data_IF_504808202377
#
_entry.id   IF_504808202377
#
_cell.length_a   1.000
_cell.length_b   1.000
_cell.length_c   1.000
_cell.angle_alpha   90.00
_cell.angle_beta   90.00
_cell.angle_gamma   90.00
#
_symmetry.space_group_name_H-M   'P 1'
#
loop_
_entity.id
_entity.type
_entity.pdbx_description
1 polymer ?
#
# COMPACT_ATOMS: atom_id res chain seq x y z
N UNK A 1 18.48 8.75 -9.59
CA UNK A 1 18.35 9.13 -7.73
C UNK A 1 17.37 8.09 -7.05
N UNK A 2 18.46 7.63 -6.40
CA UNK A 2 16.95 6.57 -5.81
C UNK A 2 17.29 7.26 -3.78
N UNK A 3 15.77 7.95 -3.57
CA UNK A 3 15.80 8.23 -2.38
C UNK A 3 15.65 7.33 -1.49
N UNK A 4 16.91 7.21 -0.48
CA UNK A 4 16.87 6.10 0.45
C UNK A 4 16.09 6.39 1.40
N UNK A 5 14.88 6.62 1.60
CA UNK A 5 13.51 6.23 2.44
C UNK A 5 12.74 5.20 1.56
N UNK A 6 13.11 4.56 0.40
CA UNK A 6 12.37 3.47 -0.09
C UNK A 6 11.74 2.37 0.63
N UNK A 7 10.56 2.27 0.45
CA UNK A 7 9.75 0.99 0.57
C UNK A 7 9.99 -0.31 1.76
N UNK A 8 11.47 -0.52 1.88
CA UNK A 8 11.61 -1.36 3.09
C UNK A 8 12.01 -0.97 4.35
N UNK A 9 12.01 -0.14 4.88
CA UNK A 9 12.02 0.46 6.41
C UNK A 9 10.33 0.54 6.62
N UNK A 10 9.08 1.28 5.62
CA UNK A 10 8.01 1.43 6.10
C UNK A 10 7.21 0.13 6.14
N UNK A 11 7.69 -0.57 5.54
CA UNK A 11 6.74 -1.83 5.59
C UNK A 11 7.13 -2.80 6.59
N UNK A 12 7.95 -3.16 7.48
CA UNK A 12 8.41 -3.57 8.72
C UNK A 12 7.11 -3.29 9.31
N UNK A 13 7.02 -1.68 9.90
CA UNK A 13 6.51 -1.03 11.04
C UNK A 13 4.46 -1.62 10.54
N UNK A 14 4.59 -1.48 9.06
CA UNK A 14 3.47 -2.10 8.73
C UNK A 14 2.86 -3.32 8.94
N UNK A 15 3.64 -4.33 8.66
CA UNK A 15 3.75 -5.60 8.67
C UNK A 15 3.55 -5.89 10.42
N UNK A 16 4.50 -5.50 11.17
CA UNK A 16 4.36 -5.37 12.82
C UNK A 16 2.76 -4.76 13.59
N UNK A 17 2.46 -4.07 12.41
CA UNK A 17 1.04 -3.26 12.96
C UNK A 17 -0.19 -4.36 12.67
N UNK A 18 -0.27 -4.73 11.53
CA UNK A 18 -0.97 -5.79 10.54
C UNK A 18 -1.26 -6.63 11.43
N UNK A 19 0.39 -7.60 11.68
CA UNK A 19 0.22 -8.57 12.52
C UNK A 19 0.15 -8.56 14.10
N UNK A 20 0.16 -7.61 14.65
CA UNK A 20 -0.20 -6.66 16.63
C UNK A 20 -2.16 -6.86 15.90
N UNK A 21 -2.65 -6.39 14.98
CA UNK A 21 -4.01 -6.03 14.81
C UNK A 21 -4.67 -6.99 13.97
N UNK A 22 -5.20 -7.89 13.90
CA UNK A 22 -5.46 -9.30 12.66
C UNK A 22 -6.41 -8.80 12.18
N UNK A 23 -7.71 -7.57 12.75
CA UNK A 23 -9.11 -7.49 12.64
C UNK A 23 -8.61 -6.01 11.27
N UNK A 24 -7.65 -5.70 11.45
CA UNK A 24 -7.38 -4.55 10.15
C UNK A 24 -7.67 -4.82 8.55
N UNK A 25 -8.16 -3.97 7.83
CA UNK A 25 -8.47 -4.70 6.51
C UNK A 25 -7.47 -4.56 5.68
N UNK A 26 -6.14 -4.51 5.94
CA UNK A 26 -4.96 -4.94 5.21
C UNK A 26 -4.17 -3.27 4.92
N UNK A 27 -3.18 -3.55 4.69
CA UNK A 27 -1.97 -2.13 4.06
C UNK A 27 -2.11 -1.70 2.73
N UNK A 28 -2.25 -0.73 2.07
CA UNK A 28 -2.01 -0.51 1.01
C UNK A 28 -0.32 0.34 0.61
N UNK A 29 0.34 -0.03 -0.09
CA UNK A 29 1.86 0.63 -0.44
C UNK A 29 1.42 0.85 -1.81
N UNK A 30 1.57 2.20 -2.04
CA UNK A 30 2.08 2.97 -3.02
C UNK A 30 3.54 3.15 -3.80
N UNK A 31 3.97 1.89 -4.68
CA UNK A 31 5.30 2.39 -5.07
C UNK A 31 5.27 2.17 -7.08
N UNK A 32 6.44 2.56 -7.29
CA UNK A 32 6.61 2.27 -8.98
C UNK A 32 6.65 0.97 -9.52
N UNK A 33 5.95 0.05 -8.92
CA UNK A 33 6.22 -1.26 -9.10
C UNK A 33 4.48 -1.77 -9.58
N UNK A 34 5.00 -2.77 -10.69
CA UNK A 34 3.29 -3.06 -10.73
C UNK A 34 2.34 -3.64 -9.20
N UNK A 35 1.34 -3.41 -9.77
CA UNK A 35 0.19 -4.02 -8.58
C UNK A 35 0.49 -5.40 -8.24
N UNK A 36 0.69 -5.88 -6.67
CA UNK A 36 1.24 -6.95 -6.34
C UNK A 36 0.20 -6.91 -4.81
N UNK A 37 -0.13 -8.32 -5.04
CA UNK A 37 -1.24 -8.36 -3.34
C UNK A 37 -0.07 -9.62 -2.95
N UNK A 38 0.05 -9.42 -1.46
CA UNK A 38 0.70 -9.96 -0.61
C UNK A 38 -0.78 -10.87 0.70
N UNK A 39 -1.18 -11.48 0.14
CA UNK A 39 -2.05 -11.91 1.20
C UNK A 39 -1.82 -12.45 2.36
N UNK A 40 -0.91 -13.30 2.31
CA UNK A 40 -0.06 -13.57 4.09
C UNK A 40 0.26 -12.46 4.84
N UNK A 41 0.38 -10.95 4.24
CA UNK A 41 0.96 -9.80 4.67
C UNK A 41 -0.31 -8.75 4.91
N UNK A 42 -1.44 -9.14 4.23
CA UNK A 42 -2.43 -8.39 3.93
C UNK A 42 -2.13 -7.38 3.58
N UNK A 43 -1.00 -6.85 2.54
CA UNK A 43 -0.54 -6.08 1.87
C UNK A 43 -0.83 -5.75 0.68
N UNK A 44 -1.21 -4.56 -0.23
CA UNK A 44 -1.11 -4.64 -1.75
C UNK A 44 -0.51 -3.83 -2.31
N UNK A 45 0.66 -3.41 -3.27
CA UNK A 45 1.01 -3.00 -3.64
C UNK A 45 0.55 -2.23 -4.84
N UNK A 46 0.34 -1.19 -4.66
CA UNK A 46 -0.37 -0.20 -5.97
C UNK A 46 0.66 0.62 -6.31
N UNK A 47 0.10 0.78 -7.90
CA UNK A 47 1.41 1.75 -8.65
C UNK A 47 0.73 3.35 -8.14
N UNK A 48 1.93 3.85 -8.19
CA UNK A 48 2.19 5.47 -8.11
C UNK A 48 0.44 6.19 -8.65
N UNK A 49 0.65 5.89 -10.38
CA UNK A 49 -0.64 6.11 -10.74
C UNK A 49 -1.76 5.78 -10.69
N UNK A 50 -1.97 5.31 -9.82
CA UNK A 50 -3.19 4.12 -9.23
C UNK A 50 -3.79 4.77 -8.32
N UNK A 51 -3.30 6.11 -7.65
CA UNK A 51 -3.42 6.82 -6.06
C UNK A 51 -4.34 7.53 -6.12
N UNK A 52 -4.61 7.86 -7.48
CA UNK A 52 -5.87 8.80 -7.44
C UNK A 52 -7.36 7.97 -7.78
N UNK A 53 -7.61 6.76 -8.36
CA UNK A 53 -7.93 6.54 -8.14
C UNK A 53 -8.32 5.43 -6.48
N UNK A 54 -7.12 5.31 -6.37
CA UNK A 54 -7.59 3.78 -4.83
C UNK A 54 -7.49 5.46 -3.43
N UNK A 55 -7.35 6.30 -3.72
CA UNK A 55 -7.49 7.34 -2.48
C UNK A 55 -9.32 8.11 -2.60
N UNK A 56 -9.89 7.70 -3.24
CA UNK A 56 -11.23 8.50 -3.85
C UNK A 56 -11.35 9.05 -5.15
N UNK A 57 -10.63 9.48 -5.94
CA UNK A 57 -10.86 10.11 -6.99
C UNK A 57 -11.88 10.51 -7.85
N UNK A 58 -12.57 9.42 -7.40
CA UNK A 58 -14.09 9.74 -8.35
C UNK A 58 -15.23 9.56 -6.89
N UNK A 59 -15.32 10.93 -6.22
CA UNK A 59 -16.56 11.61 -5.59
C UNK A 59 -17.47 12.07 -6.63
N UNK A 60 -18.03 11.41 -7.42
CA UNK A 60 -19.08 11.78 -8.45
C UNK A 60 -18.20 11.65 -9.76
N UNK A 61 -18.75 10.47 -10.31
CA UNK A 61 -18.97 10.39 -12.25
C UNK A 61 -20.56 10.87 -12.15
N UNK A 62 -21.10 11.66 -13.35
CA UNK A 62 -22.15 11.47 -13.51
C UNK A 62 -22.49 10.04 -13.95
#
# INVERSE_FOLDING_TARGET
MQWRGGASGSLKSLHLFLSTYPNCGGGLVFSSRPYAELPEQKVSFLPLYSVFYATGGIKGLP
#
